data_IF_831473265191
#
_entry.id   IF_831473265191
#
_cell.length_a   1.000
_cell.length_b   1.000
_cell.length_c   1.000
_cell.angle_alpha   90.00
_cell.angle_beta   90.00
_cell.angle_gamma   90.00
#
_symmetry.space_group_name_H-M   'P 1'
#
loop_
_entity.id
_entity.type
_entity.pdbx_description
1 polymer ?
#
# COMPACT_ATOMS: atom_id res chain seq x y z
N UNK A 1 -50.03 30.05 -13.02
CA UNK A 1 -50.05 29.69 -14.59
C UNK A 1 -49.83 28.39 -15.36
N UNK A 2 -50.67 27.86 -15.88
CA UNK A 2 -50.82 26.49 -15.92
C UNK A 2 -49.58 25.68 -16.83
N UNK A 3 -49.00 24.98 -16.70
CA UNK A 3 -47.78 23.97 -16.89
C UNK A 3 -48.41 23.25 -18.10
N UNK A 4 -49.08 23.66 -18.77
CA UNK A 4 -50.17 22.73 -20.26
C UNK A 4 -49.02 23.81 -21.04
N UNK A 5 -48.77 25.02 -21.26
CA UNK A 5 -48.58 25.95 -21.85
C UNK A 5 -46.59 25.88 -22.48
N UNK A 6 -46.26 25.41 -21.35
CA UNK A 6 -45.01 25.45 -21.54
C UNK A 6 -44.25 24.07 -22.11
N UNK A 7 -44.83 23.09 -22.48
CA UNK A 7 -44.61 21.50 -22.69
C UNK A 7 -45.40 21.70 -24.52
N UNK A 8 -46.47 22.89 -24.97
CA UNK A 8 -46.64 22.54 -25.98
C UNK A 8 -46.10 23.54 -26.98
N UNK A 9 -44.72 24.75 -26.22
CA UNK A 9 -43.77 25.18 -27.14
C UNK A 9 -42.53 24.93 -27.58
N UNK A 10 -42.23 24.04 -26.69
CA UNK A 10 -40.76 23.39 -27.23
C UNK A 10 -41.08 21.56 -27.88
N UNK A 11 -42.13 21.24 -28.27
CA UNK A 11 -42.25 20.14 -29.08
C UNK A 11 -42.64 20.99 -30.86
N UNK A 12 -42.69 22.12 -30.98
CA UNK A 12 -42.58 22.68 -32.13
C UNK A 12 -41.34 22.96 -32.82
N UNK A 13 -40.08 23.00 -32.27
CA UNK A 13 -38.75 23.14 -32.57
C UNK A 13 -38.00 22.20 -33.18
N UNK A 14 -38.79 20.81 -32.53
CA UNK A 14 -37.90 19.83 -33.01
C UNK A 14 -38.75 19.08 -34.71
N UNK A 15 -39.81 19.39 -35.02
CA UNK A 15 -40.31 18.72 -36.12
C UNK A 15 -40.75 19.85 -37.49
N UNK A 16 -39.25 20.88 -37.82
CA UNK A 16 -39.43 21.52 -38.91
C UNK A 16 -37.87 21.42 -39.40
N UNK A 17 -37.48 20.58 -39.33
CA UNK A 17 -35.38 20.25 -40.01
C UNK A 17 -35.88 19.27 -41.20
N UNK A 18 -36.51 18.09 -41.30
CA UNK A 18 -36.86 17.34 -41.86
C UNK A 18 -38.11 17.13 -42.65
N UNK A 19 -37.31 16.97 -43.93
CA UNK A 19 -37.99 17.05 -45.90
C UNK A 19 -38.65 17.69 -46.31
N UNK A 20 -38.18 18.59 -47.67
CA UNK A 20 -39.24 18.56 -48.59
C UNK A 20 -38.37 18.87 -49.58
N UNK A 21 -37.05 18.66 -50.51
CA UNK A 21 -36.88 18.65 -52.02
C UNK A 21 -37.18 17.30 -52.81
N UNK A 22 -38.41 16.69 -52.96
CA UNK A 22 -38.49 16.03 -54.85
C UNK A 22 -38.88 16.54 -55.62
N UNK A 23 -38.43 16.80 -56.85
CA UNK A 23 -39.01 17.71 -57.97
C UNK A 23 -38.09 16.96 -58.91
N UNK A 24 -39.41 16.21 -59.79
CA UNK A 24 -39.33 15.28 -60.84
C UNK A 24 -38.43 15.34 -62.01
N UNK A 25 -38.05 14.78 -63.16
CA UNK A 25 -36.97 14.22 -64.05
C UNK A 25 -38.13 14.52 -65.43
N UNK A 26 -37.34 15.30 -65.92
CA UNK A 26 -37.45 15.39 -67.89
C UNK A 26 -36.57 14.55 -68.36
N UNK A 27 -36.45 13.81 -69.47
CA UNK A 27 -35.46 12.66 -70.38
C UNK A 27 -34.57 13.35 -70.88
N UNK A 28 -33.49 12.44 -70.92
CA UNK A 28 -32.45 11.92 -71.70
C UNK A 28 -31.92 13.14 -73.01
N UNK A 29 -30.35 13.64 -72.61
CA UNK A 29 -29.67 13.30 -73.75
C UNK A 29 -28.22 12.53 -73.21
N UNK A 30 -27.67 11.03 -74.02
CA UNK A 30 -26.45 11.05 -73.64
C UNK A 30 -24.84 11.76 -73.69
N UNK A 31 -24.24 12.29 -72.87
CA UNK A 31 -22.61 12.70 -73.18
C UNK A 31 -22.16 11.49 -73.45
N UNK A 32 -20.62 12.20 -74.40
CA UNK A 32 -19.51 11.17 -75.03
C UNK A 32 -18.69 10.80 -73.59
N UNK A 33 -18.62 9.56 -73.71
CA UNK A 33 -17.57 9.16 -72.79
C UNK A 33 -16.16 10.11 -72.73
N UNK A 34 -15.42 10.51 -71.71
CA UNK A 34 -14.28 11.46 -71.13
C UNK A 34 -13.26 10.17 -70.56
N UNK A 35 -11.87 10.36 -71.03
CA UNK A 35 -11.25 9.20 -70.07
C UNK A 35 -10.74 9.71 -69.07
N UNK A 36 -10.68 8.87 -68.27
CA UNK A 36 -9.96 9.16 -66.79
C UNK A 36 -9.13 9.43 -66.89
N UNK A 37 -8.42 10.53 -65.97
CA UNK A 37 -6.79 11.04 -66.12
C UNK A 37 -6.36 9.80 -64.67
N UNK A 38 -4.88 9.65 -65.49
CA UNK A 38 -4.09 8.44 -64.93
C UNK A 38 -3.42 8.89 -63.21
N UNK A 39 -3.92 8.19 -62.82
CA UNK A 39 -3.38 8.79 -60.74
C UNK A 39 -2.03 8.44 -60.93
N UNK A 40 -1.27 9.45 -60.85
CA UNK A 40 0.18 9.16 -60.18
C UNK A 40 0.27 8.64 -59.06
N UNK A 41 1.34 7.49 -59.18
CA UNK A 41 1.37 6.60 -57.99
C UNK A 41 2.38 7.94 -56.48
N UNK A 42 1.26 7.70 -55.68
CA UNK A 42 1.51 8.31 -54.26
C UNK A 42 2.76 7.00 -53.63
N UNK A 43 3.97 8.13 -53.60
CA UNK A 43 5.17 6.72 -52.80
C UNK A 43 4.68 7.09 -51.57
N UNK A 44 4.62 5.62 -51.04
CA UNK A 44 3.97 5.46 -49.41
C UNK A 44 5.24 5.63 -48.62
N UNK A 45 5.03 6.56 -47.88
CA UNK A 45 5.93 6.73 -46.49
C UNK A 45 7.12 5.83 -46.13
N UNK A 46 8.53 5.84 -46.10
CA UNK A 46 8.91 4.66 -45.53
C UNK A 46 8.80 4.45 -44.29
N UNK A 47 8.30 3.52 -43.74
CA UNK A 47 8.21 3.64 -42.06
C UNK A 47 9.41 3.93 -41.49
N UNK A 48 9.42 5.07 -40.71
CA UNK A 48 10.76 5.04 -39.52
C UNK A 48 10.85 3.71 -39.02
N UNK A 49 12.08 3.09 -38.54
CA UNK A 49 12.26 1.99 -37.85
C UNK A 49 11.70 2.75 -36.36
N UNK A 50 10.86 1.44 -35.73
CA UNK A 50 10.10 2.11 -34.55
C UNK A 50 11.27 1.30 -33.71
N UNK A 51 12.08 2.35 -32.96
CA UNK A 51 13.14 2.43 -31.81
C UNK A 51 12.32 1.24 -30.87
N UNK A 52 13.26 -0.03 -30.84
CA UNK A 52 12.15 -1.02 -29.95
C UNK A 52 12.68 -0.52 -28.58
N UNK A 53 11.60 -0.36 -27.41
CA UNK A 53 11.77 -0.16 -26.40
C UNK A 53 12.90 -0.63 -25.68
N UNK A 54 13.30 -0.37 -24.66
CA UNK A 54 14.39 -1.22 -24.02
C UNK A 54 13.67 -2.12 -23.53
N UNK A 55 14.36 -3.83 -23.18
CA UNK A 55 13.72 -4.76 -22.61
C UNK A 55 13.54 -4.17 -20.52
N UNK A 56 12.23 -4.82 -20.48
CA UNK A 56 12.19 -4.45 -19.21
C UNK A 56 13.35 -5.31 -18.27
N UNK A 57 14.17 -4.47 -17.01
CA UNK A 57 14.96 -5.11 -16.74
C UNK A 57 16.10 -4.94 -17.18
N UNK A 58 16.26 -4.00 -18.31
CA UNK A 58 17.99 -3.92 -18.68
C UNK A 58 18.12 -2.66 -18.61
N UNK A 59 19.65 -2.04 -17.86
CA UNK A 59 20.12 -1.09 -17.72
C UNK A 59 19.36 0.27 -18.35
N UNK A 60 18.77 0.19 -19.59
CA UNK A 60 17.86 1.70 -19.75
C UNK A 60 16.83 1.57 -19.45
N UNK A 61 16.12 0.60 -19.14
CA UNK A 61 14.73 0.09 -18.49
C UNK A 61 14.84 -0.22 -16.74
N UNK A 62 15.07 -0.48 -15.90
CA UNK A 62 15.14 -0.53 -14.90
C UNK A 62 13.62 -1.27 -14.00
N UNK A 63 13.31 -2.19 -13.60
CA UNK A 63 12.16 -2.68 -12.80
C UNK A 63 12.17 -1.76 -12.13
N UNK A 64 11.02 -1.15 -11.29
CA UNK A 64 10.86 -0.15 -10.55
C UNK A 64 10.20 -0.88 -9.30
N UNK A 65 11.33 -0.53 -8.26
CA UNK A 65 10.88 -1.32 -7.22
C UNK A 65 10.68 -0.61 -5.93
N UNK A 66 9.45 -0.32 -5.25
CA UNK A 66 8.62 0.58 -4.81
C UNK A 66 8.41 0.23 -3.56
N UNK A 67 8.73 1.01 -2.56
CA UNK A 67 8.39 0.60 -1.02
C UNK A 67 7.90 1.97 -0.35
N UNK A 68 6.95 1.72 0.53
CA UNK A 68 5.78 2.67 1.05
C UNK A 68 6.74 3.25 2.27
N UNK A 69 6.56 4.38 2.52
CA UNK A 69 6.67 5.25 3.68
C UNK A 69 6.71 5.12 5.07
N UNK A 70 6.88 3.78 5.38
CA UNK A 70 6.38 3.46 6.47
C UNK A 70 6.99 3.53 7.89
N UNK A 71 8.52 3.80 8.02
CA UNK A 71 9.46 3.98 8.59
C UNK A 71 10.67 5.00 8.12
N UNK A 72 11.56 5.19 8.15
CA UNK A 72 12.12 6.77 8.03
C UNK A 72 12.97 5.51 6.46
N UNK A 73 12.64 7.26 5.29
CA UNK A 73 13.06 6.60 4.35
C UNK A 73 14.52 6.55 3.65
N UNK A 74 15.33 6.98 4.73
CA UNK A 74 16.74 6.48 4.47
C UNK A 74 17.12 5.33 4.57
N UNK A 75 16.62 4.40 5.79
CA UNK A 75 17.00 3.53 6.20
C UNK A 75 16.17 2.08 5.18
N UNK A 76 14.81 2.94 4.64
CA UNK A 76 14.01 2.36 3.62
C UNK A 76 15.05 1.92 2.30
N UNK A 77 15.71 3.17 1.88
CA UNK A 77 16.10 3.29 1.01
C UNK A 77 17.55 2.11 0.80
N UNK A 78 18.41 2.18 1.61
CA UNK A 78 20.17 1.48 1.77
C UNK A 78 19.09 0.15 2.04
N UNK A 79 18.40 -0.44 2.50
CA UNK A 79 17.48 -1.74 2.56
C UNK A 79 17.55 -2.45 1.19
N UNK A 80 17.09 -1.59 0.59
CA UNK A 80 16.02 -1.71 -1.01
C UNK A 80 17.51 -1.99 -1.59
N UNK A 81 18.71 -1.07 -1.76
CA UNK A 81 19.51 -1.03 -2.53
C UNK A 81 20.41 -2.30 -1.93
N UNK A 82 20.09 -3.29 -1.27
CA UNK A 82 20.65 -4.41 -0.93
C UNK A 82 19.86 -5.60 -1.34
N UNK A 83 18.64 -5.14 -1.49
CA UNK A 83 17.83 -6.07 -2.34
C UNK A 83 17.72 -5.84 -3.71
N UNK A 84 18.02 -4.94 -4.11
CA UNK A 84 18.36 -4.55 -5.37
C UNK A 84 19.61 -5.27 -5.99
N UNK A 85 20.56 -5.24 -5.41
CA UNK A 85 21.85 -5.90 -5.72
C UNK A 85 21.72 -6.98 -5.75
N UNK A 86 21.11 -8.32 -4.98
CA UNK A 86 20.98 -9.46 -4.53
C UNK A 86 19.94 -9.83 -5.66
N UNK A 87 18.95 -9.19 -6.19
CA UNK A 87 18.14 -9.95 -6.91
C UNK A 87 18.59 -9.42 -8.48
N UNK A 88 19.76 -8.29 -8.66
CA UNK A 88 20.29 -8.13 -10.09
C UNK A 88 21.23 -9.67 -10.01
N UNK A 89 22.44 -9.39 -8.65
CA UNK A 89 22.99 -10.89 -9.29
C UNK A 89 22.45 -12.17 -9.09
N UNK A 90 20.81 -12.68 -8.90
CA UNK A 90 20.19 -13.69 -9.45
C UNK A 90 19.77 -13.88 -10.06
N UNK A 91 19.17 -12.31 -10.74
CA UNK A 91 18.59 -12.80 -12.03
C UNK A 91 19.30 -12.13 -13.59
N UNK A 92 19.97 -11.27 -13.58
CA UNK A 92 20.90 -10.51 -14.09
C UNK A 92 20.11 -9.21 -14.59
N UNK A 93 18.46 -8.75 -13.88
CA UNK A 93 17.67 -8.07 -14.12
C UNK A 93 18.16 -6.57 -13.42
N UNK A 94 18.09 -5.20 -13.89
CA UNK A 94 18.30 -4.21 -13.36
C UNK A 94 17.11 -3.26 -12.52
N UNK A 95 17.23 -3.42 -11.26
CA UNK A 95 16.48 -2.86 -10.42
C UNK A 95 16.71 -1.50 -10.20
N UNK A 96 15.55 -0.42 -10.14
CA UNK A 96 15.77 0.81 -9.87
C UNK A 96 14.81 1.24 -8.64
N UNK A 97 15.23 1.38 -7.21
CA UNK A 97 14.48 1.18 -5.68
C UNK A 97 13.81 2.77 -5.47
N UNK A 98 12.73 3.05 -5.23
CA UNK A 98 12.46 4.44 -4.94
C UNK A 98 11.14 4.02 -3.56
N UNK A 99 11.21 5.18 -3.12
CA UNK A 99 10.21 5.66 -2.02
C UNK A 99 9.42 6.78 -2.02
N UNK A 100 8.16 6.50 -2.83
CA UNK A 100 6.93 7.33 -2.71
C UNK A 100 6.89 8.22 -1.61
N UNK A 101 6.10 9.43 -1.75
CA UNK A 101 5.79 10.61 -0.92
C UNK A 101 4.67 10.05 0.23
N UNK A 102 4.03 8.82 -0.14
CA UNK A 102 2.83 8.54 0.51
C UNK A 102 2.41 6.94 -0.20
N UNK A 103 1.79 6.15 1.08
CA UNK A 103 1.19 4.81 0.39
C UNK A 103 0.22 4.91 -0.46
N UNK A 104 -0.54 6.14 -0.77
CA UNK A 104 -1.35 6.42 -1.83
C UNK A 104 -0.42 6.61 -3.17
N UNK A 105 0.48 7.29 -2.74
CA UNK A 105 1.37 7.06 -3.97
C UNK A 105 2.03 5.83 -4.59
N UNK A 106 2.58 4.67 -3.96
CA UNK A 106 3.04 3.99 -4.40
C UNK A 106 2.11 3.46 -4.74
N UNK A 107 0.49 3.19 -4.73
CA UNK A 107 -0.50 2.43 -5.29
C UNK A 107 -0.60 2.90 -6.64
N UNK A 108 -0.55 4.61 -6.95
CA UNK A 108 -0.52 5.19 -8.02
C UNK A 108 0.41 5.23 -8.96
N UNK A 109 1.46 4.83 -8.57
CA UNK A 109 2.67 4.77 -9.97
C UNK A 109 2.54 3.33 -10.01
N UNK A 110 2.27 2.18 -9.36
CA UNK A 110 2.27 0.94 -9.91
C UNK A 110 1.01 0.90 -11.15
N UNK A 111 0.27 1.58 -10.46
CA UNK A 111 -1.42 1.71 -11.38
C UNK A 111 -0.60 2.34 -12.83
N UNK A 112 0.06 3.38 -12.58
CA UNK A 112 0.82 4.30 -13.69
C UNK A 112 1.68 3.69 -14.64
N UNK A 113 2.58 2.78 -13.85
CA UNK A 113 3.83 1.91 -14.52
C UNK A 113 3.58 0.56 -14.54
N UNK A 114 2.33 -0.26 -15.24
CA UNK A 114 1.74 -0.98 -14.88
C UNK A 114 2.39 -2.55 -15.74
N UNK A 115 3.68 -2.25 -16.42
CA UNK A 115 4.59 -3.40 -17.07
C UNK A 115 5.63 -3.64 -16.24
N UNK A 116 6.45 -2.80 -15.75
CA UNK A 116 7.43 -2.72 -15.17
C UNK A 116 7.64 -2.30 -13.89
N UNK A 117 6.41 -2.03 -13.22
CA UNK A 117 6.69 -2.06 -11.28
C UNK A 117 6.65 -3.20 -10.71
N UNK A 118 7.31 -2.96 -9.92
CA UNK A 118 7.21 -3.77 -8.23
C UNK A 118 7.09 -3.11 -7.08
N UNK A 119 5.66 -3.79 -6.12
CA UNK A 119 6.37 -3.10 -4.80
C UNK A 119 5.83 -3.93 -3.70
N UNK A 120 6.44 -3.03 -2.85
CA UNK A 120 6.16 -3.40 -1.39
C UNK A 120 4.93 -2.61 -0.53
N UNK A 121 3.93 -3.38 -0.79
CA UNK A 121 2.78 -2.51 0.21
C UNK A 121 1.87 -3.32 0.89
N UNK A 122 1.05 -2.70 2.16
CA UNK A 122 0.56 -3.39 3.15
C UNK A 122 -1.08 -3.67 2.08
N UNK A 123 -1.23 -4.74 2.87
CA UNK A 123 -2.50 -5.57 2.58
C UNK A 123 -4.09 -5.12 2.23
N UNK A 124 -4.46 -3.85 2.88
CA UNK A 124 -5.27 -2.60 2.06
C UNK A 124 -4.47 -2.20 0.83
N UNK A 125 -3.35 -1.89 0.54
CA UNK A 125 -2.91 -1.15 -0.40
C UNK A 125 -2.99 -2.08 -1.53
N UNK A 126 -2.55 -3.22 -1.20
CA UNK A 126 -2.82 -4.02 -2.36
C UNK A 126 -4.22 -4.46 -3.05
N UNK A 127 -5.05 -4.31 -1.85
CA UNK A 127 -6.37 -4.64 -1.85
C UNK A 127 -7.13 -3.83 -3.09
N UNK A 128 -6.89 -2.52 -2.54
CA UNK A 128 -7.30 -1.23 -3.34
C UNK A 128 -6.55 -1.34 -4.57
N UNK A 129 -5.60 -1.48 -4.84
CA UNK A 129 -4.27 -1.55 -5.94
C UNK A 129 -5.41 -2.62 -7.42
N UNK A 130 -5.45 -3.35 -6.42
CA UNK A 130 -6.03 -4.51 -7.38
C UNK A 130 -7.11 -4.24 -7.69
N UNK A 131 -8.71 -3.56 -6.79
CA UNK A 131 -9.75 -3.79 -7.25
C UNK A 131 -9.53 -2.49 -8.39
N UNK A 132 -8.79 -1.34 -8.20
CA UNK A 132 -8.44 -0.03 -8.90
C UNK A 132 -8.19 -0.56 -10.62
N UNK A 133 -6.62 -0.73 -10.74
CA UNK A 133 -5.97 -1.35 -11.55
C UNK A 133 -5.64 -3.15 -11.97
N UNK A 134 -5.86 -4.04 -11.54
CA UNK A 134 -5.43 -5.07 -11.10
C UNK A 134 -4.20 -5.39 -10.86
N UNK A 135 -3.18 -4.83 -9.92
CA UNK A 135 -2.26 -5.58 -9.27
C UNK A 135 -2.30 -6.37 -8.87
N UNK A 136 -1.15 -7.54 -9.16
CA UNK A 136 -1.09 -8.78 -8.99
C UNK A 136 -0.12 -9.08 -7.66
N UNK A 137 -0.25 -9.87 -6.55
CA UNK A 137 0.22 -10.37 -5.63
C UNK A 137 1.38 -11.79 -6.18
N UNK A 138 2.32 -11.85 -5.50
CA UNK A 138 3.27 -12.63 -5.93
C UNK A 138 4.15 -13.19 -4.36
N UNK A 139 3.90 -12.64 -3.70
CA UNK A 139 4.22 -13.21 -1.98
C UNK A 139 3.47 -12.20 -0.95
N UNK A 140 3.70 -13.11 0.22
CA UNK A 140 3.24 -12.34 1.34
C UNK A 140 5.22 -12.39 2.48
N UNK A 141 4.83 -11.02 3.55
CA UNK A 141 6.15 -11.02 4.20
C UNK A 141 5.97 -11.93 5.50
N UNK A 142 6.70 -12.76 5.86
CA UNK A 142 7.34 -13.15 7.35
C UNK A 142 7.96 -12.11 7.86
N UNK A 143 7.36 -11.53 9.14
CA UNK A 143 7.70 -10.70 10.30
C UNK A 143 7.99 -11.43 11.52
N UNK A 144 9.50 -11.26 11.94
CA UNK A 144 10.23 -11.95 13.52
C UNK A 144 9.29 -13.38 12.98
N UNK A 145 9.56 -14.49 12.15
CA UNK A 145 9.16 -15.70 12.20
C UNK A 145 7.71 -15.50 11.45
N UNK A 146 6.56 -14.66 11.64
CA UNK A 146 5.59 -14.92 11.55
C UNK A 146 4.49 -14.20 10.53
N UNK A 147 3.93 -15.56 9.75
CA UNK A 147 3.25 -14.76 8.79
C UNK A 147 1.79 -13.60 8.72
N UNK A 148 1.29 -13.34 9.65
CA UNK A 148 0.82 -12.64 10.43
C UNK A 148 1.27 -11.44 11.10
N UNK A 149 0.43 -10.39 11.59
CA UNK A 149 0.65 -9.31 12.60
C UNK A 149 -0.64 -8.79 13.03
N UNK A 150 -0.68 -7.87 14.41
CA UNK A 150 -1.82 -7.30 14.29
C UNK A 150 -1.74 -5.40 14.33
N UNK A 151 -3.31 -4.77 14.35
CA UNK A 151 -3.27 -3.54 14.66
C UNK A 151 -3.26 -3.02 16.14
N UNK A 152 -1.98 -2.10 16.57
CA UNK A 152 -2.39 -1.49 18.11
C UNK A 152 -3.17 -0.22 17.85
N UNK A 153 -3.47 -0.08 19.15
CA UNK A 153 -4.01 1.38 19.73
C UNK A 153 -2.78 1.90 20.90
N UNK A 154 -2.47 3.05 20.52
CA UNK A 154 -1.25 3.31 21.64
C UNK A 154 -2.03 4.22 22.56
N UNK A 155 -1.64 4.75 23.52
CA UNK A 155 -1.76 5.57 24.67
C UNK A 155 -0.82 6.22 25.58
N UNK A 156 -0.83 7.75 26.12
CA UNK A 156 0.18 7.90 27.19
C UNK A 156 0.64 6.86 28.04
N UNK A 157 1.14 6.72 28.42
CA UNK A 157 1.50 5.34 30.03
C UNK A 157 0.29 6.10 31.14
N UNK A 158 0.61 7.21 31.08
CA UNK A 158 -0.11 8.18 32.14
C UNK A 158 -1.31 8.55 32.33
N UNK A 159 -2.06 8.06 30.85
CA UNK A 159 -3.38 8.75 30.77
C UNK A 159 -4.15 7.89 31.28
N UNK A 160 -5.53 8.27 31.71
CA UNK A 160 -6.16 8.11 32.28
C UNK A 160 -7.37 6.98 31.25
N UNK A 161 -6.89 6.67 29.97
CA UNK A 161 -7.47 5.70 29.05
C UNK A 161 -7.40 4.50 29.40
N UNK A 162 -8.28 3.70 29.64
CA UNK A 162 -8.02 2.47 29.70
C UNK A 162 -8.78 1.15 28.55
N UNK A 163 -9.64 2.00 28.34
CA UNK A 163 -10.66 1.17 27.50
C UNK A 163 -10.63 1.87 26.07
N UNK A 164 -10.88 0.98 24.57
CA UNK A 164 -11.36 1.69 23.61
C UNK A 164 -12.51 2.96 23.90
N UNK A 165 -13.24 2.88 24.63
CA UNK A 165 -14.58 4.05 24.67
C UNK A 165 -14.14 5.28 25.12
N UNK A 166 -13.14 5.04 25.77
CA UNK A 166 -12.54 6.30 26.71
C UNK A 166 -11.62 7.08 25.34
N UNK A 167 -11.09 6.65 24.05
CA UNK A 167 -10.85 7.68 23.36
C UNK A 167 -12.02 8.42 22.39
N UNK A 168 -13.33 8.38 22.91
CA UNK A 168 -14.55 8.88 22.54
C UNK A 168 -14.36 10.32 22.10
N UNK A 169 -14.26 11.08 21.41
CA UNK A 169 -14.10 12.07 20.85
C UNK A 169 -12.90 13.16 21.45
N UNK A 170 -11.52 11.94 21.48
CA UNK A 170 -10.26 12.32 21.94
C UNK A 170 -9.46 12.49 20.50
N UNK A 171 -8.36 12.93 20.23
CA UNK A 171 -7.56 13.06 19.17
C UNK A 171 -6.92 11.85 18.47
N UNK A 172 -6.99 11.58 17.22
CA UNK A 172 -5.91 10.43 16.83
C UNK A 172 -5.02 10.26 15.96
N UNK A 173 -3.56 9.84 15.77
CA UNK A 173 -3.09 10.15 14.52
C UNK A 173 -2.92 8.63 14.19
N UNK A 174 -2.88 8.48 13.12
CA UNK A 174 -2.38 7.36 12.31
C UNK A 174 -1.42 7.31 10.62
N UNK A 175 -0.92 6.35 10.65
CA UNK A 175 -0.14 6.92 9.18
C UNK A 175 -0.18 7.28 8.42
N UNK A 176 -1.25 6.56 7.25
CA UNK A 176 -1.63 7.02 6.32
C UNK A 176 -2.99 6.59 5.79
N UNK A 177 -3.86 6.89 4.95
CA UNK A 177 -5.65 6.45 5.08
C UNK A 177 -5.46 5.26 4.29
N UNK A 178 -4.05 4.67 3.51
CA UNK A 178 -4.05 3.36 2.98
C UNK A 178 -3.26 2.33 3.67
N UNK A 179 -3.50 2.18 5.09
CA UNK A 179 -2.52 2.01 6.00
C UNK A 179 -3.12 0.47 6.63
N UNK A 180 -3.39 -0.79 6.36
CA UNK A 180 -4.18 -1.70 7.14
C UNK A 180 -4.19 -1.48 8.70
N UNK A 181 -2.73 -1.86 9.21
CA UNK A 181 -2.89 -1.22 10.66
C UNK A 181 -3.01 -0.32 10.98
N UNK A 182 -2.64 0.89 10.41
CA UNK A 182 -2.98 2.15 10.83
C UNK A 182 -4.23 2.88 10.63
N UNK A 183 -5.18 2.20 9.83
CA UNK A 183 -6.18 2.84 9.33
C UNK A 183 -7.42 2.16 9.00
N UNK A 184 -7.45 1.00 8.45
CA UNK A 184 -8.65 0.35 8.21
C UNK A 184 -9.33 -0.64 9.36
N UNK A 185 -8.23 -1.39 9.77
CA UNK A 185 -8.78 -2.47 10.61
C UNK A 185 -8.92 -1.37 12.16
N UNK A 186 -8.11 -0.14 13.03
CA UNK A 186 -8.47 0.49 13.91
C UNK A 186 -9.80 1.28 13.30
N UNK A 187 -10.49 1.94 12.30
CA UNK A 187 -11.57 2.45 11.68
C UNK A 187 -12.62 1.59 11.86
N UNK A 188 -12.48 0.68 11.90
CA UNK A 188 -13.69 -0.57 12.06
C UNK A 188 -13.58 -0.96 13.74
N UNK A 189 -12.44 -1.04 14.28
CA UNK A 189 -12.38 -1.51 15.66
C UNK A 189 -13.18 0.22 16.57
N UNK A 190 -13.13 1.16 16.26
CA UNK A 190 -13.52 2.20 16.73
C UNK A 190 -15.09 2.27 16.13
N UNK A 191 -15.61 1.65 15.14
CA UNK A 191 -16.76 1.95 14.51
C UNK A 191 -17.87 0.96 15.44
N UNK A 192 -16.87 -0.13 15.67
CA UNK A 192 -17.91 -1.22 16.59
C UNK A 192 -17.94 -1.05 17.87
N UNK A 193 -17.33 -0.43 18.71
CA UNK A 193 -17.24 0.40 20.14
C UNK A 193 -17.63 1.52 19.86
N UNK A 194 -18.31 2.52 18.84
CA UNK A 194 -19.20 3.53 18.73
C UNK A 194 -17.70 4.52 19.25
N UNK A 195 -16.35 4.38 18.87
CA UNK A 195 -15.64 5.22 19.42
C UNK A 195 -15.59 6.54 18.19
N UNK A 196 -15.73 7.68 18.54
CA UNK A 196 -15.46 8.74 16.98
C UNK A 196 -14.82 9.33 17.66
N UNK A 197 -13.28 9.92 17.04
CA UNK A 197 -12.48 10.96 17.22
C UNK A 197 -13.05 12.61 16.97
N UNK A 198 -12.71 13.23 17.83
CA UNK A 198 -12.40 14.77 17.62
C UNK A 198 -11.93 15.48 16.28
N UNK A 199 -10.65 14.77 16.25
CA UNK A 199 -9.58 15.32 15.15
C UNK A 199 -9.10 13.98 15.14
N UNK A 200 -8.75 13.99 13.80
CA UNK A 200 -8.01 12.76 13.35
C UNK A 200 -6.75 13.56 12.27
N UNK A 201 -5.68 12.93 12.64
CA UNK A 201 -4.60 13.60 11.95
C UNK A 201 -3.42 12.04 10.95
N UNK A 202 -3.48 12.59 9.73
CA UNK A 202 -2.26 11.36 8.97
C UNK A 202 -0.95 12.15 9.34
N UNK A 203 -0.31 11.20 10.09
CA UNK A 203 1.09 11.42 10.65
C UNK A 203 2.40 10.94 9.59
N UNK A 204 2.04 10.46 8.80
CA UNK A 204 2.99 9.71 7.08
C UNK A 204 3.30 8.70 7.33
N UNK A 205 3.74 8.25 9.06
CA UNK A 205 4.65 7.16 8.74
C UNK A 205 3.91 6.23 10.60
N UNK A 206 4.17 5.01 10.59
CA UNK A 206 4.06 4.74 12.09
C UNK A 206 4.71 5.28 13.45
N UNK A 207 6.07 5.21 13.03
CA UNK A 207 6.82 6.37 13.80
C UNK A 207 6.01 7.96 14.46
N UNK A 208 5.85 8.03 13.04
CA UNK A 208 5.45 9.95 13.05
C UNK A 208 4.25 9.45 13.99
N UNK A 209 3.33 9.05 14.31
CA UNK A 209 2.09 8.28 14.71
C UNK A 209 2.33 7.97 15.95
N UNK A 210 3.27 7.33 16.61
CA UNK A 210 3.38 7.05 18.05
C UNK A 210 4.89 7.88 18.76
N UNK A 211 5.12 8.64 17.66
CA UNK A 211 5.78 10.18 18.10
C UNK A 211 4.75 11.47 18.74
N UNK A 212 3.93 11.27 18.03
CA UNK A 212 2.64 12.28 18.55
C UNK A 212 2.28 12.18 19.27
N UNK A 213 1.71 10.73 19.97
CA UNK A 213 1.62 9.96 21.17
C UNK A 213 2.29 10.98 22.35
N UNK A 214 3.61 10.58 21.92
CA UNK A 214 4.65 10.11 22.78
C UNK A 214 4.95 11.76 23.46
N UNK A 215 4.95 13.10 22.40
CA UNK A 215 4.62 14.31 22.86
C UNK A 215 3.59 15.05 23.33
N UNK A 216 3.10 14.30 23.79
CA UNK A 216 1.49 14.62 23.94
C UNK A 216 0.57 15.41 23.10
N UNK A 217 1.35 15.35 21.87
CA UNK A 217 0.12 16.36 20.49
C UNK A 217 -0.91 15.44 20.35
N UNK A 218 -1.11 14.43 20.39
CA UNK A 218 -2.44 14.02 20.34
C UNK A 218 -3.03 12.74 21.56
N UNK A 219 -4.31 12.25 21.99
CA UNK A 219 -4.64 11.41 22.34
C UNK A 219 -4.18 9.84 22.53
N UNK A 220 -3.98 9.56 21.59
CA UNK A 220 -3.87 8.03 20.82
C UNK A 220 -3.36 7.96 19.20
N UNK A 221 -2.68 7.11 19.14
CA UNK A 221 -2.09 6.74 17.68
C UNK A 221 -2.42 5.18 17.30
N UNK A 222 -2.47 4.88 15.92
CA UNK A 222 -2.68 3.36 15.77
C UNK A 222 -1.45 3.18 14.66
N UNK A 223 -0.77 1.82 14.64
CA UNK A 223 -0.08 1.65 14.17
C UNK A 223 0.12 0.16 14.36
N UNK A 224 1.14 -0.80 13.71
CA UNK A 224 1.53 -2.12 13.91
C UNK A 224 1.65 -2.82 14.64
N UNK A 225 1.22 -3.83 15.42
CA UNK A 225 1.81 -4.81 16.86
C UNK A 225 2.12 -5.85 15.89
N UNK A 226 3.40 -6.34 16.95
CA UNK A 226 4.15 -8.17 16.89
C UNK A 226 3.76 -8.77 18.06
N UNK A 227 3.52 -10.06 18.40
CA UNK A 227 3.75 -10.18 19.32
C UNK A 227 5.38 -10.35 20.12
N UNK A 228 5.63 -10.20 20.93
CA UNK A 228 6.89 -10.00 21.43
C UNK A 228 7.62 -11.02 21.68
N UNK A 229 8.73 -11.07 22.21
CA UNK A 229 9.83 -12.21 21.91
C UNK A 229 10.23 -12.33 23.70
N UNK A 230 9.69 -13.24 24.57
CA UNK A 230 10.28 -13.53 25.70
C UNK A 230 10.92 -14.74 25.70
N UNK A 231 12.37 -14.66 26.48
CA UNK A 231 13.40 -15.29 26.82
C UNK A 231 13.54 -16.02 25.10
N UNK A 232 13.61 -15.61 24.05
CA UNK A 232 14.24 -15.94 22.96
C UNK A 232 13.51 -16.26 21.96
N UNK A 233 11.91 -16.79 22.51
CA UNK A 233 10.69 -17.44 22.23
C UNK A 233 9.51 -16.51 21.78
N UNK A 234 8.88 -16.53 20.31
CA UNK A 234 8.06 -15.27 20.15
C UNK A 234 6.71 -15.72 20.72
N UNK A 235 6.29 -15.00 21.19
CA UNK A 235 4.63 -15.42 22.03
C UNK A 235 3.84 -15.92 20.73
N UNK A 236 4.06 -15.62 19.86
CA UNK A 236 3.17 -15.64 18.90
C UNK A 236 1.03 -15.95 19.13
N UNK A 237 0.64 -16.42 19.04
CA UNK A 237 -1.17 -16.13 19.42
C UNK A 237 -0.49 -16.19 21.12
N UNK A 238 -0.17 -16.58 21.66
CA UNK A 238 -0.18 -16.25 22.79
C UNK A 238 0.19 -14.78 23.56
N UNK A 239 0.39 -14.30 22.87
CA UNK A 239 0.90 -12.85 22.60
C UNK A 239 -0.37 -12.30 23.15
N UNK A 240 -1.64 -12.11 22.65
CA UNK A 240 -2.95 -11.81 22.66
C UNK A 240 -3.15 -11.60 24.05
N UNK A 241 -2.58 -11.96 25.12
CA UNK A 241 -2.95 -12.37 26.55
C UNK A 241 -1.49 -11.72 27.20
N UNK A 242 -0.66 -10.99 26.48
CA UNK A 242 0.31 -10.28 26.60
C UNK A 242 0.78 -9.08 25.96
N UNK A 243 -0.31 -8.04 25.64
CA UNK A 243 -0.36 -6.73 24.72
C UNK A 243 0.97 -5.95 24.59
N UNK A 244 1.02 -5.55 26.10
CA UNK A 244 2.32 -4.72 26.46
C UNK A 244 3.14 -5.33 27.10
N UNK A 245 4.53 -4.69 27.33
CA UNK A 245 4.88 -4.68 28.04
C UNK A 245 5.06 -5.14 30.06
N UNK A 246 5.13 -5.99 30.54
CA UNK A 246 4.84 -6.03 32.02
C UNK A 246 5.45 -5.28 33.02
N UNK A 247 4.49 -4.00 33.54
CA UNK A 247 4.85 -3.62 34.23
C UNK A 247 5.86 -3.31 35.43
N UNK A 248 6.17 -4.48 35.76
CA UNK A 248 7.52 -4.78 36.69
C UNK A 248 8.25 -4.78 35.76
N UNK A 249 8.60 -4.86 34.65
CA UNK A 249 9.63 -5.15 33.55
C UNK A 249 9.86 -3.38 32.73
N UNK A 250 9.44 -3.01 33.14
CA UNK A 250 9.15 -1.36 32.66
C UNK A 250 10.29 -0.36 32.87
N UNK A 251 10.65 -0.26 33.94
CA UNK A 251 11.81 0.46 34.39
C UNK A 251 13.13 -0.39 33.91
N UNK A 252 13.52 -1.32 33.82
CA UNK A 252 14.54 -2.20 32.95
C UNK A 252 14.68 -2.17 31.59
N UNK A 253 13.33 -1.76 30.83
CA UNK A 253 13.35 -1.30 29.47
C UNK A 253 14.62 -0.22 28.97
N UNK A 254 15.61 -1.28 28.19
CA UNK A 254 16.58 -0.34 27.58
C UNK A 254 16.88 -1.19 26.07
N UNK A 255 17.57 0.01 25.43
CA UNK A 255 18.24 -0.43 24.09
C UNK A 255 19.32 -1.26 24.34
N UNK A 256 19.46 -2.50 23.43
CA UNK A 256 20.54 -3.52 23.31
C UNK A 256 21.93 -2.51 22.56
N UNK A 257 23.28 -3.17 22.77
CA UNK A 257 24.44 -2.57 22.35
C UNK A 257 24.32 -2.37 21.15
N UNK A 258 24.52 -1.33 20.27
CA UNK A 258 24.00 -0.89 19.02
C UNK A 258 22.93 -0.24 18.44
N UNK A 259 21.88 -0.40 19.49
CA UNK A 259 20.69 0.06 19.71
C UNK A 259 19.90 -0.42 19.04
N UNK A 260 20.45 -2.26 18.23
CA UNK A 260 19.64 -2.67 17.44
C UNK A 260 18.30 -3.29 18.02
N UNK A 261 18.01 -3.50 19.32
CA UNK A 261 16.52 -3.54 19.56
C UNK A 261 16.23 -2.95 21.26
N UNK A 262 15.32 -3.36 21.81
CA UNK A 262 14.68 -2.54 23.20
C UNK A 262 14.42 -3.87 23.45
N UNK A 263 15.57 -3.98 25.10
CA UNK A 263 15.00 -5.17 25.93
C UNK A 263 14.39 -5.02 27.20
N UNK A 264 13.25 -5.22 27.48
CA UNK A 264 12.38 -4.76 28.65
C UNK A 264 12.76 -6.06 30.24
N UNK A 265 14.00 -6.66 30.62
CA UNK A 265 14.30 -7.60 31.04
C UNK A 265 14.21 -8.73 30.03
N UNK A 266 13.35 -10.21 30.61
CA UNK A 266 13.42 -10.75 29.17
C UNK A 266 12.55 -10.44 28.22
N UNK A 267 11.52 -9.40 27.73
CA UNK A 267 10.75 -9.04 26.95
C UNK A 267 11.34 -8.53 25.84
N UNK A 268 11.16 -8.69 24.48
CA UNK A 268 11.66 -7.72 23.65
C UNK A 268 10.38 -6.90 22.72
N UNK A 269 9.88 -6.32 23.16
CA UNK A 269 8.67 -5.69 22.11
C UNK A 269 8.97 -5.46 20.83
N UNK A 270 8.12 -6.10 19.87
CA UNK A 270 7.93 -5.91 18.77
C UNK A 270 7.01 -5.07 17.84
N UNK A 271 6.61 -4.14 18.24
CA UNK A 271 5.81 -3.18 18.09
C UNK A 271 6.24 -1.83 17.63
N UNK A 272 5.58 -1.04 16.71
CA UNK A 272 5.86 0.15 16.23
C UNK A 272 6.74 1.37 16.83
N UNK A 273 6.44 0.72 18.31
CA UNK A 273 7.14 1.46 19.45
C UNK A 273 9.07 1.47 19.30
N UNK A 274 9.04 0.69 19.19
CA UNK A 274 10.58 -0.13 18.92
C UNK A 274 11.44 0.85 17.84
N UNK A 275 10.94 1.15 16.78
CA UNK A 275 11.22 2.15 15.73
C UNK A 275 11.70 3.55 16.38
N UNK A 276 11.27 4.20 17.50
CA UNK A 276 11.30 5.41 17.90
C UNK A 276 12.94 5.17 18.96
N UNK A 277 12.98 3.87 18.94
CA UNK A 277 14.30 3.85 20.24
C UNK A 277 15.78 4.49 20.22
N UNK A 278 16.05 4.85 18.46
CA UNK A 278 17.32 5.53 18.57
C UNK A 278 16.93 7.02 18.88
N UNK A 279 15.63 7.57 18.87
CA UNK A 279 15.45 8.83 19.15
C UNK A 279 14.56 9.14 20.59
N UNK A 280 14.01 8.13 21.24
CA UNK A 280 13.38 8.44 22.31
C UNK A 280 13.49 6.88 22.99
N UNK A 281 14.63 6.97 24.01
CA UNK A 281 15.26 5.49 24.32
C UNK A 281 13.94 5.17 25.46
N UNK A 282 12.64 6.40 25.67
CA UNK A 282 12.21 5.78 27.02
C UNK A 282 10.88 6.02 26.77
N UNK A 283 10.62 5.05 25.16
CA UNK A 283 8.87 5.18 24.45
C UNK A 283 8.28 3.98 25.23
N UNK A 284 8.90 3.09 25.52
CA UNK A 284 8.20 1.87 26.05
C UNK A 284 7.99 2.03 27.49
N UNK A 285 8.40 3.24 28.03
CA UNK A 285 7.97 3.71 29.86
C UNK A 285 6.87 5.21 29.88
N UNK A 286 6.77 5.77 28.34
CA UNK A 286 6.19 6.33 28.42
C UNK A 286 4.94 6.26 27.54
N UNK A 287 4.88 5.12 26.77
CA UNK A 287 3.70 4.95 25.61
C UNK A 287 3.38 3.61 25.88
N UNK A 288 1.79 3.37 25.88
CA UNK A 288 1.44 1.92 26.52
C UNK A 288 0.57 1.42 25.19
N UNK A 289 0.74 0.38 24.96
CA UNK A 289 -0.73 -0.78 24.24
C UNK A 289 -2.13 -0.49 24.65
N UNK A 290 -2.79 0.51 24.37
CA UNK A 290 -4.35 -0.21 25.18
C UNK A 290 -5.26 -1.46 24.65
N UNK A 291 -4.99 -1.69 23.10
CA UNK A 291 -5.47 -2.74 22.67
C UNK A 291 -5.36 -3.08 21.36
N UNK A 292 -5.12 -4.30 20.68
CA UNK A 292 -4.77 -4.73 19.66
C UNK A 292 -6.20 -5.25 19.15
N UNK A 293 -6.08 -5.50 17.26
CA UNK A 293 -6.72 -6.25 16.62
C UNK A 293 -6.50 -8.29 16.81
N UNK A 294 -7.39 -8.40 16.41
CA UNK A 294 -7.13 -9.86 16.27
C UNK A 294 -5.98 -10.15 14.59
N UNK A 295 -5.17 -10.62 14.40
CA UNK A 295 -4.74 -11.08 13.43
C UNK A 295 -4.64 -11.13 12.29
N UNK A 296 -3.84 -10.17 11.47
CA UNK A 296 -4.19 -9.68 10.15
C UNK A 296 -3.14 -10.07 9.19
N UNK A 297 -3.30 -10.52 7.58
CA UNK A 297 -2.00 -10.96 6.79
C UNK A 297 -1.15 -9.56 6.43
N UNK A 298 0.20 -10.33 6.19
CA UNK A 298 1.26 -9.29 6.42
C UNK A 298 0.97 -8.84 4.72
N UNK A 299 2.17 -7.20 5.02
CA UNK A 299 2.33 -6.79 3.52
C UNK A 299 2.61 -7.83 2.61
N UNK A 300 2.30 -7.63 1.31
CA UNK A 300 2.60 -8.00 0.20
C UNK A 300 3.72 -7.45 -0.77
N UNK A 301 4.16 -8.37 -1.80
CA UNK A 301 5.20 -8.29 -2.61
C UNK A 301 4.01 -8.18 -4.25
N UNK A 302 3.75 -7.05 -4.64
CA UNK A 302 3.24 -6.54 -5.33
C UNK A 302 3.75 -6.51 -6.75
N UNK A 303 3.20 -6.74 -7.81
CA UNK A 303 3.07 -6.45 -9.11
C UNK A 303 2.63 -5.53 -10.10
N UNK A 304 2.66 -4.42 -11.26
CA UNK A 304 1.65 -3.68 -11.92
C UNK A 304 0.94 -5.00 -12.91
N UNK A 305 -0.06 -4.67 -13.09
CA UNK A 305 -1.25 -5.16 -13.97
C UNK A 305 -0.88 -5.97 -15.01
N UNK A 306 0.00 -5.18 -16.06
CA UNK A 306 0.66 -5.74 -17.27
C UNK A 306 1.78 -6.48 -16.91
N UNK A 307 2.55 -6.15 -15.62
CA UNK A 307 3.72 -7.30 -15.55
C UNK A 307 3.85 -8.46 -16.10
N UNK A 308 5.15 -8.95 -16.53
CA UNK A 308 5.24 -9.84 -17.16
C UNK A 308 5.29 -11.24 -16.46
N UNK A 309 4.49 -12.63 -17.05
CA UNK A 309 4.04 -13.18 -15.39
C UNK A 309 5.28 -14.23 -15.48
N UNK A 310 6.47 -14.29 -16.68
CA UNK A 310 7.47 -15.27 -16.39
C UNK A 310 9.00 -14.79 -15.87
N UNK A 311 8.56 -13.24 -16.25
CA UNK A 311 9.53 -11.85 -15.51
C UNK A 311 9.21 -11.90 -13.85
N UNK A 312 7.85 -11.83 -13.26
CA UNK A 312 7.28 -12.40 -11.78
C UNK A 312 7.76 -13.41 -11.48
N UNK A 313 7.91 -14.33 -12.16
CA UNK A 313 8.07 -16.07 -11.84
C UNK A 313 9.59 -15.44 -11.25
N UNK A 314 10.53 -15.23 -12.58
CA UNK A 314 12.18 -14.98 -11.88
C UNK A 314 12.33 -14.26 -10.98
N UNK A 315 11.47 -12.84 -10.84
CA UNK A 315 11.52 -12.19 -9.57
C UNK A 315 11.18 -13.07 -8.53
N UNK A 316 10.54 -13.66 -8.11
CA UNK A 316 9.66 -13.99 -6.73
C UNK A 316 10.57 -15.51 -6.39
N UNK A 317 10.73 -16.05 -7.44
CA UNK A 317 11.58 -17.20 -7.08
C UNK A 317 13.36 -16.60 -6.54
N UNK A 318 14.24 -15.66 -7.12
CA UNK A 318 15.29 -15.21 -6.82
C UNK A 318 14.88 -14.32 -5.41
N UNK A 319 13.71 -13.76 -4.85
CA UNK A 319 12.96 -13.04 -3.66
C UNK A 319 13.25 -14.40 -2.48
N UNK A 320 12.56 -15.17 -2.95
CA UNK A 320 12.22 -16.54 -2.16
C UNK A 320 13.49 -17.05 -2.15
N UNK A 321 14.62 -17.13 -2.79
CA UNK A 321 16.32 -18.03 -2.51
C UNK A 321 17.01 -17.13 -1.72
N UNK A 322 16.89 -15.64 -2.09
CA UNK A 322 17.28 -14.49 -1.13
C UNK A 322 17.30 -15.16 0.19
N UNK A 323 15.67 -14.95 0.63
CA UNK A 323 15.26 -15.40 1.86
C UNK A 323 15.70 -16.69 2.72
N UNK A 324 15.83 -17.99 1.50
CA UNK A 324 16.31 -19.12 2.28
C UNK A 324 17.37 -18.99 2.43
N UNK A 325 18.51 -18.33 1.04
CA UNK A 325 19.46 -18.85 0.90
C UNK A 325 20.85 -18.06 2.04
N UNK A 326 20.23 -16.79 1.92
CA UNK A 326 21.35 -15.44 2.69
C UNK A 326 20.19 -14.78 3.88
N UNK A 327 19.62 -16.00 4.82
CA UNK A 327 18.63 -15.22 5.66
C UNK A 327 19.16 -13.88 6.52
N UNK A 328 20.24 -13.76 6.77
CA UNK A 328 21.17 -12.18 6.88
C UNK A 328 21.12 -11.66 6.10
N UNK A 329 21.13 -11.28 4.92
CA UNK A 329 21.39 -10.61 3.90
C UNK A 329 20.04 -10.14 3.43
N UNK A 330 18.50 -11.34 4.09
CA UNK A 330 17.56 -10.82 3.55
C UNK A 330 17.07 -10.05 4.49
N UNK A 331 17.31 -10.58 5.75
CA UNK A 331 17.08 -9.29 7.58
C UNK A 331 17.29 -7.75 7.31
N UNK A 332 19.11 -7.96 6.32
CA UNK A 332 19.19 -6.94 6.40
C UNK A 332 19.08 -5.89 5.48
N UNK A 333 18.40 -6.51 3.88
CA UNK A 333 17.56 -5.74 3.31
C UNK A 333 15.96 -5.45 3.95
N UNK A 334 15.74 -6.14 4.38
CA UNK A 334 13.84 -5.45 4.96
C UNK A 334 13.92 -5.21 6.40
N UNK A 335 15.49 -4.93 7.16
CA UNK A 335 15.41 -4.06 8.55
C UNK A 335 14.01 -3.24 9.13
N UNK A 336 14.44 -2.25 7.73
CA UNK A 336 13.11 -1.37 7.96
C UNK A 336 11.74 -1.52 7.65
N UNK A 337 11.42 -3.13 7.57
CA UNK A 337 10.05 -3.73 7.44
C UNK A 337 10.03 -4.65 8.87
N UNK A 338 11.45 -5.24 9.32
CA UNK A 338 11.34 -6.54 10.18
C UNK A 338 11.21 -7.80 9.73
N UNK A 339 11.13 -7.84 8.26
CA UNK A 339 10.72 -9.14 7.51
C UNK A 339 11.75 -10.14 7.65
N UNK A 340 11.66 -11.27 8.48
CA UNK A 340 12.64 -12.38 8.23
C UNK A 340 12.70 -13.22 7.31
N UNK A 341 11.88 -13.19 6.29
CA UNK A 341 11.00 -14.33 5.06
C UNK A 341 10.25 -13.77 4.60
N UNK A 342 9.93 -14.17 3.31
CA UNK A 342 8.56 -14.49 2.20
C UNK A 342 7.90 -15.49 2.26
N UNK A 343 6.68 -15.55 1.97
CA UNK A 343 6.18 -17.19 1.54
C UNK A 343 5.08 -16.43 0.23
N UNK A 344 4.89 -17.50 -0.48
CA UNK A 344 4.01 -17.86 -1.52
C UNK A 344 2.51 -16.70 -1.03
N UNK A 345 2.20 -16.38 -1.78
CA UNK A 345 0.79 -15.78 -1.41
C UNK A 345 -0.58 -15.19 -2.44
N UNK A 346 -1.39 -15.73 -2.52
CA UNK A 346 -2.55 -15.81 -3.34
C UNK A 346 -3.75 -14.10 -2.76
N UNK A 347 -4.37 -14.23 -4.13
CA UNK A 347 -5.42 -12.83 -3.74
C UNK A 347 -6.29 -13.51 -2.85
N UNK A 348 -6.69 -14.63 -2.57
CA UNK A 348 -7.63 -15.30 -1.50
C UNK A 348 -7.48 -14.91 -0.26
N UNK A 349 -5.56 -14.73 0.32
CA UNK A 349 -4.91 -14.07 1.44
C UNK A 349 -5.39 -13.21 1.93
N UNK A 350 -6.11 -12.21 1.08
CA UNK A 350 -6.40 -11.10 1.51
C UNK A 350 -7.80 -10.61 1.46
N UNK A 351 -8.52 -11.56 1.39
CA UNK A 351 -10.18 -11.51 0.85
C UNK A 351 -10.90 -11.05 2.71
N UNK A 352 -10.13 -10.94 4.04
CA UNK A 352 -10.48 -10.47 5.08
C UNK A 352 -10.11 -9.28 5.13
N UNK A 353 -9.39 -8.12 4.23
CA UNK A 353 -9.18 -7.44 4.17
C UNK A 353 -10.18 -6.79 3.03
N UNK A 354 -10.69 -7.47 2.36
CA UNK A 354 -11.85 -6.99 1.40
C UNK A 354 -12.86 -6.80 1.79
N UNK A 355 -12.83 -8.13 3.08
CA UNK A 355 -14.79 -7.70 3.79
C UNK A 355 -14.84 -6.53 4.59
N UNK A 356 -13.10 -6.13 5.38
CA UNK A 356 -13.50 -5.32 5.94
C UNK A 356 -13.44 -3.64 5.61
N UNK A 357 -12.88 -3.95 3.92
CA UNK A 357 -13.31 -2.31 3.22
C UNK A 357 -14.64 -2.09 2.66
N UNK A 358 -15.35 -3.34 2.47
CA UNK A 358 -16.40 -3.74 2.30
C UNK A 358 -17.39 -3.04 3.55
N UNK A 359 -17.58 -3.54 4.76
CA UNK A 359 -17.69 -2.90 6.19
C UNK A 359 -17.56 -1.83 6.44
N UNK A 360 -16.34 -1.15 6.05
CA UNK A 360 -16.33 0.42 6.51
C UNK A 360 -16.22 1.14 5.50
N UNK A 361 -16.79 0.85 4.46
CA UNK A 361 -17.03 1.69 3.19
C UNK A 361 -16.52 2.38 2.62
N UNK A 362 -14.69 2.36 2.81
CA UNK A 362 -13.50 2.23 2.15
C UNK A 362 -13.28 2.83 1.02
N UNK A 363 -12.81 3.65 0.14
CA UNK A 363 -12.73 3.65 -1.46
C UNK A 363 -11.64 4.35 -1.54
N UNK A 364 -10.67 3.93 -2.71
CA UNK A 364 -9.36 4.75 -2.86
C UNK A 364 -10.09 6.07 -3.19
N UNK A 365 -11.00 6.33 -3.84
CA UNK A 365 -11.56 7.36 -4.31
C UNK A 365 -12.30 8.22 -2.97
N UNK A 366 -12.20 7.92 -2.02
CA UNK A 366 -12.77 8.35 -0.82
C UNK A 366 -11.53 8.57 0.13
N UNK A 367 -10.49 7.95 -0.17
CA UNK A 367 -8.91 8.42 0.57
C UNK A 367 -8.50 9.45 0.00
N UNK A 368 -8.70 10.07 -1.31
CA UNK A 368 -8.16 11.16 -1.52
C UNK A 368 -8.38 12.79 -0.87
#
# INVERSE_FOLDING_TARGET
>A
MNKRFLFALLTLIVTASMILSACGTPATEEPVATEEPTEVPTEEPTAEPTEEMPAIGSPEHPIKVLFVPSVDAAEITAGGELLAAALNEATGLTFEVTVPTSYAATIEEVCASPADTMAFVPGLGYVLGNQLCGIKVGGKAVRFGLDWYAAMVVVQRDSEYQTLADLNGKKWAYPDATSTSGYLYPLYMFQEEGVTPSEVIEAGSHDAAVRAVYNGEVDFATAFWSPANVDGTSLGLEGFDQIDVPEDLLASCANTAEDKTVMCGNFEPRDARRNLRKEVADVMQKVRVLAVTPAIANDTVSFGPEFDDALMEQIMQALFDFAANNAEGFAAAFDAYSWTGINPATDADYDDIRNAVSASGITLEGLK
#
